data_IF_694934850417
#
_entry.id   IF_694934850417
#
_cell.length_a   1.000
_cell.length_b   1.000
_cell.length_c   1.000
_cell.angle_alpha   90.00
_cell.angle_beta   90.00
_cell.angle_gamma   90.00
#
_symmetry.space_group_name_H-M   'P 1'
#
loop_
_entity.id
_entity.type
_entity.pdbx_description
1 polymer ?
#
# COMPACT_ATOMS: atom_id res chain seq x y z
N UNK A 1 -11.74 -27.45 8.20
CA UNK A 1 -10.25 -27.29 9.09
C UNK A 1 -10.62 -26.06 9.19
N UNK A 2 -9.92 -24.97 10.26
CA UNK A 2 -10.52 -23.65 10.59
C UNK A 2 -8.64 -23.46 10.04
N UNK A 3 -8.62 -22.17 8.84
CA UNK A 3 -7.60 -21.71 8.54
C UNK A 3 -6.91 -20.79 9.29
N UNK A 4 -6.35 -20.35 10.37
CA UNK A 4 -5.50 -19.29 11.29
C UNK A 4 -4.65 -18.22 10.51
N UNK A 5 -5.02 -16.57 10.59
CA UNK A 5 -4.10 -15.86 10.27
C UNK A 5 -3.40 -15.22 11.08
N UNK A 6 -2.53 -14.92 11.12
CA UNK A 6 -1.81 -13.69 12.35
C UNK A 6 -1.44 -12.51 11.28
N UNK A 7 -2.31 -11.37 12.34
CA UNK A 7 -2.20 -9.84 11.60
C UNK A 7 -3.43 -9.65 11.20
N UNK A 8 -3.93 -8.33 11.22
CA UNK A 8 -4.68 -7.64 10.49
C UNK A 8 -4.65 -6.39 9.82
N UNK A 9 -3.40 -6.37 9.15
CA UNK A 9 -2.83 -5.75 8.02
C UNK A 9 -4.45 -5.93 6.85
N UNK A 10 -3.68 -5.28 6.14
CA UNK A 10 -4.78 -5.20 4.70
C UNK A 10 -4.43 -6.26 3.97
N UNK A 11 -2.81 -7.10 4.51
CA UNK A 11 -2.39 -8.25 3.63
C UNK A 11 -3.53 -9.29 4.21
N UNK A 12 -3.25 -9.46 5.89
CA UNK A 12 -3.95 -10.38 6.43
C UNK A 12 -5.97 -10.24 5.98
N UNK A 13 -6.39 -9.48 6.70
CA UNK A 13 -7.93 -9.13 6.12
C UNK A 13 -8.18 -9.61 4.54
N UNK A 14 -7.12 -9.51 3.18
CA UNK A 14 -7.69 -9.60 1.98
C UNK A 14 -7.57 -11.38 1.81
N UNK A 15 -6.61 -11.63 2.72
CA UNK A 15 -6.21 -13.53 2.36
C UNK A 15 -7.62 -13.87 3.40
N UNK A 16 -7.83 -13.52 4.24
CA UNK A 16 -8.81 -14.00 5.25
C UNK A 16 -10.32 -13.79 4.18
N UNK A 17 -10.46 -12.81 3.20
CA UNK A 17 -11.71 -12.70 2.48
C UNK A 17 -11.93 -13.32 1.27
N UNK A 18 -10.94 -13.78 0.75
CA UNK A 18 -10.42 -14.70 -0.42
C UNK A 18 -10.57 -16.12 0.08
N UNK A 19 -10.28 -16.73 1.21
CA UNK A 19 -10.34 -17.77 2.09
C UNK A 19 -11.47 -17.93 2.35
N UNK A 20 -12.70 -16.91 2.74
CA UNK A 20 -13.98 -17.39 2.66
C UNK A 20 -14.62 -17.29 2.09
N UNK A 21 -14.25 -16.75 1.03
CA UNK A 21 -14.92 -17.07 -0.59
C UNK A 21 -14.89 -18.18 -0.79
N UNK A 22 -13.59 -18.97 -0.42
CA UNK A 22 -13.44 -20.71 -1.43
C UNK A 22 -14.47 -21.49 -0.08
N UNK A 23 -15.07 -21.14 0.83
CA UNK A 23 -15.89 -21.79 2.13
C UNK A 23 -14.89 -21.85 3.25
N UNK A 24 -13.80 -21.41 2.79
CA UNK A 24 -12.97 -21.85 4.38
C UNK A 24 -13.52 -20.98 5.94
N UNK A 25 -13.69 -22.26 6.80
CA UNK A 25 -13.32 -21.68 8.43
C UNK A 25 -11.65 -20.74 8.58
N UNK A 26 -12.27 -19.04 8.64
CA UNK A 26 -10.98 -18.74 9.22
C UNK A 26 -11.42 -18.27 11.15
N UNK A 27 -10.27 -18.00 11.17
CA UNK A 27 -9.67 -17.23 12.42
C UNK A 27 -8.17 -16.21 12.34
N UNK A 28 -9.13 -15.02 12.35
CA UNK A 28 -8.01 -14.34 12.14
C UNK A 28 -7.66 -13.32 13.68
N UNK A 29 -5.72 -13.48 13.79
CA UNK A 29 -5.48 -12.63 15.14
C UNK A 29 -5.11 -11.32 14.90
N UNK A 30 -5.39 -9.99 15.66
CA UNK A 30 -4.42 -9.00 15.51
C UNK A 30 -4.08 -8.62 16.85
N UNK A 31 -2.97 -9.06 17.15
CA UNK A 31 -2.36 -8.35 18.83
C UNK A 31 -2.56 -6.59 18.43
N UNK A 32 -3.58 -5.85 18.04
CA UNK A 32 -3.86 -4.31 17.97
C UNK A 32 -2.91 -3.56 18.82
N UNK A 33 -1.59 -2.64 18.04
CA UNK A 33 -0.82 -2.50 18.78
C UNK A 33 -1.35 -0.52 18.33
N UNK A 34 -1.98 0.07 18.96
CA UNK A 34 -2.01 1.46 18.95
C UNK A 34 -0.52 2.55 18.56
N UNK A 35 0.62 2.45 19.00
CA UNK A 35 1.81 3.14 19.04
C UNK A 35 2.93 2.51 18.82
N UNK A 36 4.48 2.65 18.46
CA UNK A 36 5.81 2.22 18.42
C UNK A 36 5.85 2.01 19.34
N UNK A 37 6.63 1.43 20.01
CA UNK A 37 7.14 0.88 21.44
C UNK A 37 8.00 -0.27 21.18
N UNK A 38 8.28 -0.91 22.48
CA UNK A 38 8.88 -2.08 22.85
C UNK A 38 7.96 -2.91 24.01
N UNK A 39 7.68 -4.29 23.62
CA UNK A 39 6.88 -4.66 25.17
C UNK A 39 7.61 -5.23 25.72
N UNK A 40 7.17 -5.46 26.83
CA UNK A 40 8.41 -6.26 28.05
C UNK A 40 9.21 -6.75 27.79
N UNK A 41 8.85 -8.12 26.90
CA UNK A 41 9.56 -9.14 26.59
C UNK A 41 11.08 -8.32 25.25
N UNK A 42 11.04 -6.98 25.62
CA UNK A 42 12.25 -5.90 24.82
C UNK A 42 11.49 -6.47 23.19
N UNK A 43 10.88 -7.27 22.39
CA UNK A 43 10.23 -6.73 21.17
C UNK A 43 9.54 -5.31 20.61
N UNK A 44 10.17 -5.74 19.35
CA UNK A 44 9.52 -3.63 18.56
C UNK A 44 8.22 -3.94 18.42
N UNK A 45 7.61 -2.90 18.43
CA UNK A 45 5.68 -3.05 18.14
C UNK A 45 6.31 -1.89 17.21
N UNK A 46 5.32 -2.18 16.34
CA UNK A 46 4.62 -1.72 15.07
C UNK A 46 3.31 -1.34 14.53
N UNK A 47 2.79 -0.29 14.87
CA UNK A 47 0.90 -0.32 14.17
C UNK A 47 1.43 -0.97 13.15
N UNK A 48 -0.19 -1.37 12.53
CA UNK A 48 -0.10 -1.75 11.36
C UNK A 48 0.38 -0.80 10.25
N UNK A 49 1.14 -0.86 9.27
CA UNK A 49 1.21 0.20 8.63
C UNK A 49 -0.19 0.68 7.28
N UNK A 50 -0.74 -0.32 7.27
CA UNK A 50 -2.08 -0.12 6.58
C UNK A 50 -2.85 0.98 6.61
N UNK A 51 -2.62 1.69 8.45
CA UNK A 51 -3.30 2.42 8.46
C UNK A 51 -2.94 3.69 8.34
N UNK A 52 -1.80 3.42 8.09
CA UNK A 52 -0.69 4.94 7.86
C UNK A 52 -0.85 5.34 6.05
N UNK A 53 -1.24 3.80 5.46
CA UNK A 53 -0.89 4.37 3.93
C UNK A 53 -1.48 5.14 3.45
N UNK A 54 -1.26 5.53 2.23
CA UNK A 54 -1.79 6.71 1.49
C UNK A 54 -3.29 5.98 0.11
N UNK A 55 -2.86 4.70 0.53
CA UNK A 55 -3.98 3.86 -0.43
C UNK A 55 -3.70 3.80 -1.93
N UNK A 56 -2.84 4.69 -2.82
CA UNK A 56 -3.03 4.55 -4.46
C UNK A 56 -2.73 2.87 -4.80
N UNK A 57 -3.00 2.80 -5.73
CA UNK A 57 -3.47 1.79 -6.93
C UNK A 57 -2.74 1.65 -7.56
N UNK A 58 -1.23 2.29 -8.18
CA UNK A 58 -1.39 2.95 -9.10
C UNK A 58 -0.14 2.09 -9.82
N UNK A 59 0.14 1.18 -10.24
CA UNK A 59 1.44 0.30 -11.00
C UNK A 59 2.23 1.13 -12.08
N UNK A 60 1.68 2.13 -12.44
CA UNK A 60 2.47 2.71 -13.77
C UNK A 60 3.11 4.02 -12.76
N UNK A 61 1.73 4.73 -12.10
CA UNK A 61 2.70 5.80 -11.61
C UNK A 61 3.96 5.49 -10.21
N UNK A 62 3.98 4.58 -9.86
CA UNK A 62 4.69 4.23 -8.68
C UNK A 62 6.10 3.38 -8.83
N UNK A 63 6.19 2.53 -10.02
CA UNK A 63 7.40 1.87 -10.52
C UNK A 63 8.41 2.47 -10.79
N UNK A 64 9.50 2.32 -10.90
CA UNK A 64 10.77 2.77 -10.38
C UNK A 64 11.79 2.04 -11.85
N UNK A 65 13.04 2.34 -12.26
CA UNK A 65 13.74 2.04 -12.87
C UNK A 65 14.65 0.54 -12.16
N UNK A 66 14.55 -0.33 -12.93
CA UNK A 66 15.14 -1.76 -12.49
C UNK A 66 14.01 -2.96 -11.94
N UNK A 67 12.53 -2.11 -11.67
CA UNK A 67 11.60 -3.10 -10.99
C UNK A 67 10.88 -4.17 -11.75
N UNK A 68 11.67 -5.32 -12.72
CA UNK A 68 11.21 -5.95 -13.42
C UNK A 68 10.21 -6.79 -13.02
N UNK A 69 10.79 -7.38 -12.28
CA UNK A 69 10.06 -8.73 -11.14
C UNK A 69 9.16 -8.07 -10.11
N UNK A 70 8.79 -6.74 -9.86
CA UNK A 70 7.65 -6.09 -9.21
C UNK A 70 6.79 -5.67 -9.86
N UNK A 71 6.87 -4.95 -11.33
CA UNK A 71 6.08 -4.48 -11.99
C UNK A 71 5.04 -5.40 -12.65
N UNK A 72 4.97 -6.64 -12.72
CA UNK A 72 4.31 -7.67 -13.28
C UNK A 72 3.39 -7.86 -11.99
N UNK A 73 3.78 -7.94 -10.66
CA UNK A 73 2.75 -8.50 -9.47
C UNK A 73 1.84 -7.31 -9.39
N UNK A 74 2.67 -5.68 -9.17
CA UNK A 74 1.96 -4.80 -8.98
C UNK A 74 0.62 -4.54 -10.06
N UNK A 75 1.11 -4.71 -11.31
CA UNK A 75 0.04 -4.98 -12.72
C UNK A 75 -0.54 -5.97 -12.83
N UNK A 76 -0.71 -6.79 -12.23
CA UNK A 76 -1.52 -8.51 -11.83
C UNK A 76 -2.64 -7.80 -10.87
N UNK A 77 -2.01 -7.33 -9.39
CA UNK A 77 -2.85 -6.99 -8.56
C UNK A 77 -3.29 -5.88 -8.77
N UNK A 78 -3.37 -4.68 -9.59
CA UNK A 78 -4.44 -3.66 -10.06
C UNK A 78 -5.34 -4.48 -10.58
N UNK A 79 -5.60 -5.37 -12.06
CA UNK A 79 -5.67 -5.59 -12.68
C UNK A 79 -7.06 -6.60 -11.63
N UNK A 80 -6.47 -7.40 -10.51
CA UNK A 80 -7.32 -7.75 -10.08
C UNK A 80 -8.33 -7.25 -8.88
N UNK A 81 -8.42 -5.85 -8.89
CA UNK A 81 -9.09 -4.83 -8.12
C UNK A 81 -10.37 -4.60 -8.07
N UNK A 82 -10.56 -4.36 -9.31
CA UNK A 82 -12.27 -4.01 -9.76
C UNK A 82 -13.31 -5.47 -9.54
N UNK A 83 -12.37 -6.86 -9.68
CA UNK A 83 -13.06 -8.25 -9.00
C UNK A 83 -13.22 -8.08 -7.34
N UNK A 84 -11.82 -7.89 -6.93
CA UNK A 84 -11.94 -7.86 -5.27
C UNK A 84 -13.62 -6.49 -5.09
N UNK A 85 -13.50 -5.69 -5.27
CA UNK A 85 -14.36 -4.46 -5.37
C UNK A 85 -15.62 -4.53 -5.20
N UNK A 86 -16.14 -5.50 -6.31
CA UNK A 86 -17.60 -6.04 -6.72
C UNK A 86 -18.11 -7.09 -5.59
N UNK A 87 -17.05 -7.71 -5.10
CA UNK A 87 -17.14 -9.24 -4.30
C UNK A 87 -17.51 -8.00 -3.19
N UNK A 88 -16.52 -7.81 -2.49
CA UNK A 88 -16.82 -7.15 -1.37
C UNK A 88 -18.06 -6.06 -1.10
N UNK A 89 -18.23 -5.35 -2.11
CA UNK A 89 -20.09 -4.73 -1.98
C UNK A 89 -20.90 -5.65 -1.96
N UNK A 90 -20.97 -6.70 -2.39
CA UNK A 90 -22.15 -7.83 -1.68
C UNK A 90 -21.99 -8.58 -0.53
N UNK A 91 -20.87 -8.25 0.22
CA UNK A 91 -20.55 -8.64 1.69
C UNK A 91 -20.80 -7.82 2.76
N UNK A 92 -20.23 -6.51 1.85
CA UNK A 92 -20.64 -4.93 3.03
C UNK A 92 -20.86 -3.66 2.21
N UNK A 93 -22.12 -3.05 3.13
CA UNK A 93 -22.46 -1.48 2.28
C UNK A 93 -21.31 -0.75 2.91
N UNK A 94 -20.39 -0.68 3.74
CA UNK A 94 -19.71 -0.17 4.36
C UNK A 94 -18.41 0.68 2.97
N UNK A 95 -18.41 1.82 3.05
CA UNK A 95 -17.36 2.94 1.99
C UNK A 95 -15.89 2.04 1.71
N UNK A 96 -15.56 1.80 0.72
CA UNK A 96 -14.04 1.39 0.90
C UNK A 96 -13.02 2.40 0.65
N UNK A 97 -13.90 3.49 -0.08
CA UNK A 97 -12.88 4.75 -0.95
C UNK A 97 -12.26 4.42 -1.86
N UNK A 98 -12.71 3.16 -2.53
CA UNK A 98 -12.08 3.58 -4.21
C UNK A 98 -12.80 4.03 -4.86
N UNK A 99 -11.99 4.55 -5.63
CA UNK A 99 -11.99 5.39 -6.61
C UNK A 99 -11.47 4.93 -8.00
N UNK A 100 -11.29 5.29 -9.17
CA UNK A 100 -11.12 4.95 -10.39
C UNK A 100 -11.17 6.19 -11.74
N UNK A 101 -10.81 7.72 -10.92
CA UNK A 101 -11.03 8.85 -11.49
C UNK A 101 -9.52 8.91 -12.35
N UNK A 102 -8.38 8.09 -12.01
CA UNK A 102 -6.99 8.41 -12.64
C UNK A 102 -5.82 8.95 -11.52
N UNK A 103 -4.60 8.96 -12.18
CA UNK A 103 -3.44 9.36 -11.49
C UNK A 103 -3.12 10.69 -12.80
N UNK A 104 -2.73 11.23 -12.57
CA UNK A 104 -2.36 12.65 -12.66
C UNK A 104 -0.63 12.87 -12.40
N UNK A 105 0.19 12.57 -12.99
CA UNK A 105 1.94 12.89 -12.82
C UNK A 105 2.06 14.46 -13.17
N UNK A 106 2.43 15.05 -12.72
CA UNK A 106 2.96 16.66 -12.57
C UNK A 106 4.32 16.52 -12.66
N UNK A 107 5.28 17.75 -13.12
CA UNK A 107 6.88 18.22 -12.90
C UNK A 107 6.29 19.75 -12.71
N UNK A 108 7.02 20.00 -11.51
CA UNK A 108 6.96 21.41 -11.01
C UNK A 108 7.77 22.25 -12.15
N UNK A 109 8.88 21.40 -12.29
CA UNK A 109 10.03 22.39 -13.58
C UNK A 109 10.20 22.14 -14.03
N UNK A 110 11.59 22.09 -15.00
CA UNK A 110 11.87 21.29 -16.58
C UNK A 110 12.72 20.51 -16.62
N UNK A 111 13.40 20.20 -15.40
CA UNK A 111 14.35 18.83 -14.93
C UNK A 111 13.46 18.00 -14.54
N UNK A 112 12.01 18.36 -13.82
CA UNK A 112 11.04 17.86 -13.21
C UNK A 112 10.73 16.66 -14.57
N UNK A 113 10.36 17.26 -15.63
CA UNK A 113 9.49 17.19 -16.65
C UNK A 113 10.56 16.50 -18.18
N UNK A 114 11.40 16.44 -17.87
CA UNK A 114 12.74 15.78 -17.88
C UNK A 114 13.04 14.50 -17.53
N UNK A 115 12.47 14.27 -16.37
CA UNK A 115 12.76 13.16 -15.67
C UNK A 115 11.44 12.75 -15.74
N UNK A 116 10.22 13.11 -16.08
CA UNK A 116 9.02 12.65 -16.59
C UNK A 116 9.06 11.91 -17.89
N UNK A 117 9.57 12.69 -18.91
CA UNK A 117 9.55 12.20 -19.71
C UNK A 117 10.47 10.96 -20.16
N UNK A 118 11.94 10.28 -19.25
CA UNK A 118 12.41 9.63 -18.96
C UNK A 118 11.48 8.12 -18.65
N UNK A 119 11.12 8.30 -17.69
CA UNK A 119 10.43 7.70 -17.06
C UNK A 119 9.03 6.90 -17.80
N UNK A 120 8.23 7.81 -18.67
CA UNK A 120 7.21 7.41 -19.34
C UNK A 120 7.66 6.33 -20.86
N UNK A 121 9.12 6.96 -21.06
CA UNK A 121 10.04 6.04 -22.64
C UNK A 121 9.71 4.43 -22.08
N UNK A 122 10.51 4.42 -20.72
CA UNK A 122 10.01 2.95 -20.15
C UNK A 122 8.96 2.22 -19.79
N UNK A 123 7.74 2.98 -19.77
CA UNK A 123 6.65 2.37 -19.58
C UNK A 123 5.94 2.12 -20.85
N UNK A 124 6.52 2.62 -21.92
CA UNK A 124 5.53 2.25 -23.29
C UNK A 124 6.17 1.31 -23.44
N UNK A 125 7.27 0.30 -23.15
CA UNK A 125 8.12 -0.82 -23.39
C UNK A 125 7.21 -1.66 -22.72
N UNK A 126 7.22 -1.16 -21.68
CA UNK A 126 5.88 -2.49 -20.92
C UNK A 126 4.37 -2.43 -21.21
N UNK A 127 3.92 -1.75 -22.48
CA UNK A 127 2.87 -1.67 -22.56
C UNK A 127 1.57 -1.18 -22.03
N UNK A 128 1.74 -0.71 -21.40
CA UNK A 128 0.85 0.31 -19.75
C UNK A 128 1.26 1.63 -20.58
N UNK A 129 -0.17 2.56 -21.13
CA UNK A 129 -0.47 3.09 -21.68
C UNK A 129 -0.61 4.67 -20.47
N UNK A 130 0.44 6.08 -20.96
CA UNK A 130 0.91 6.69 -19.85
C UNK A 130 0.96 7.73 -21.09
N UNK A 131 -0.18 8.46 -21.02
CA UNK A 131 -0.47 9.62 -21.59
C UNK A 131 -0.22 11.08 -21.88
N UNK A 132 0.74 11.58 -22.56
CA UNK A 132 1.52 13.06 -22.34
C UNK A 132 0.33 13.78 -22.24
N UNK A 133 0.07 14.73 -21.83
CA UNK A 133 -1.10 15.95 -21.79
C UNK A 133 -0.22 17.10 -21.30
N UNK A 134 -0.45 18.16 -22.33
CA UNK A 134 -0.11 19.26 -21.99
C UNK A 134 -0.11 20.09 -20.52
N UNK A 135 0.49 21.22 -20.23
CA UNK A 135 -0.43 21.81 -19.31
C UNK A 135 -1.29 22.17 -19.44
N UNK A 136 -2.06 23.00 -20.56
CA UNK A 136 -3.10 23.72 -20.51
C UNK A 136 -4.11 22.24 -19.95
N UNK A 137 -3.85 21.62 -20.54
CA UNK A 137 -5.35 19.93 -20.41
C UNK A 137 -5.10 19.94 -19.12
N UNK A 138 -3.74 19.40 -18.38
CA UNK A 138 -3.66 19.05 -16.94
C UNK A 138 -4.61 19.75 -16.40
N UNK A 139 -4.19 20.96 -16.85
CA UNK A 139 -5.34 22.67 -16.00
C UNK A 139 -6.49 22.37 -15.87
N UNK A 140 -6.93 21.61 -17.12
CA UNK A 140 -8.53 21.62 -17.98
C UNK A 140 -9.22 20.31 -16.98
N UNK A 141 -8.60 19.20 -16.46
CA UNK A 141 -8.30 18.22 -15.58
C UNK A 141 -8.46 18.73 -14.12
N UNK A 142 -7.38 19.65 -14.00
CA UNK A 142 -7.32 20.03 -12.48
C UNK A 142 -6.98 21.24 -12.33
N UNK A 143 -7.86 22.27 -11.99
CA UNK A 143 -7.94 23.57 -12.60
C UNK A 143 -7.25 24.57 -11.32
N UNK A 144 -7.08 23.93 -10.31
CA UNK A 144 -6.53 24.42 -8.85
C UNK A 144 -4.59 23.69 -9.32
N UNK A 145 -3.80 23.25 -10.37
CA UNK A 145 -2.73 23.14 -10.56
C UNK A 145 -2.32 24.11 -10.52
N UNK A 146 -1.23 24.53 -10.11
CA UNK A 146 0.14 25.73 -10.20
C UNK A 146 0.22 25.87 -11.63
N UNK A 147 -0.15 27.52 -11.92
CA UNK A 147 0.39 27.81 -13.38
C UNK A 147 1.36 27.60 -13.92
N UNK A 148 2.30 27.11 -13.15
CA UNK A 148 3.71 27.28 -13.30
C UNK A 148 4.32 25.72 -13.99
N UNK A 149 3.43 24.39 -13.51
CA UNK A 149 3.96 23.37 -13.77
C UNK A 149 4.64 23.04 -15.70
N UNK A 150 5.95 22.18 -15.55
CA UNK A 150 6.91 22.09 -16.44
C UNK A 150 5.95 21.28 -17.87
N UNK A 151 5.31 20.07 -17.06
CA UNK A 151 4.87 18.93 -18.15
C UNK A 151 3.80 18.31 -17.05
N UNK A 152 3.37 17.23 -18.22
CA UNK A 152 2.11 16.38 -17.00
C UNK A 152 1.76 15.17 -17.83
N UNK A 153 1.85 13.95 -17.44
CA UNK A 153 1.15 12.52 -17.79
C UNK A 153 -0.06 12.22 -17.28
N UNK A 154 -1.19 12.06 -17.66
CA UNK A 154 -2.43 10.97 -17.76
C UNK A 154 -2.37 9.62 -17.58
N UNK A 155 -2.69 8.81 -16.28
CA UNK A 155 -3.08 7.30 -16.02
C UNK A 155 -4.44 7.30 -15.76
N UNK A 156 -4.97 7.27 -16.81
CA UNK A 156 -6.53 6.50 -16.11
C UNK A 156 -6.84 5.36 -15.81
N UNK A 157 -5.64 4.47 -15.81
CA UNK A 157 -5.80 3.00 -15.33
C UNK A 157 -5.61 2.84 -13.73
N UNK A 158 -4.48 3.75 -13.50
CA UNK A 158 -4.18 4.01 -11.93
C UNK A 158 -5.51 4.58 -10.82
N UNK A 159 -5.45 3.70 -10.02
CA UNK A 159 -7.00 3.58 -8.64
C UNK A 159 -6.66 4.14 -7.34
N UNK A 160 -7.20 4.39 -6.85
CA UNK A 160 -6.91 4.56 -5.58
C UNK A 160 -8.54 3.93 -4.49
N UNK A 161 -7.78 3.71 -3.34
CA UNK A 161 -8.84 3.76 -1.86
C UNK A 161 -8.84 4.20 -0.64
N UNK A 162 -9.02 4.07 0.07
CA UNK A 162 -9.22 4.57 1.23
C UNK A 162 -8.62 3.90 2.38
N UNK A 163 -7.25 3.34 2.83
CA UNK A 163 -6.99 2.38 3.59
C UNK A 163 -7.90 1.96 5.06
N UNK A 164 -7.66 3.23 5.46
CA UNK A 164 -8.62 2.87 6.62
C UNK A 164 -9.91 2.71 6.65
N UNK A 165 -10.62 2.69 5.31
CA UNK A 165 -12.26 2.45 4.95
C UNK A 165 -12.28 1.37 4.50
N UNK A 166 -11.24 0.51 3.83
CA UNK A 166 -11.05 -0.48 3.41
C UNK A 166 -11.07 -1.73 4.64
N UNK A 167 -10.26 -1.07 5.18
CA UNK A 167 -9.52 -2.14 6.58
C UNK A 167 -10.93 -2.23 7.25
N UNK A 168 -12.08 -1.43 7.32
CA UNK A 168 -12.90 -1.88 8.40
C UNK A 168 -14.67 -2.40 7.56
N UNK A 169 -14.33 -2.09 6.16
CA UNK A 169 -15.65 -2.82 5.25
C UNK A 169 -14.44 -4.27 5.25
N UNK A 170 -13.61 -4.78 5.24
CA UNK A 170 -12.90 -6.03 4.93
C UNK A 170 -13.17 -6.94 6.37
N UNK A 171 -13.08 -5.85 7.35
CA UNK A 171 -13.39 -6.29 8.77
C UNK A 171 -15.11 -6.80 8.98
N UNK A 172 -15.89 -5.95 8.95
CA UNK A 172 -17.34 -6.06 8.89
C UNK A 172 -17.57 -7.48 8.02
N UNK A 173 -17.07 -7.27 6.46
CA UNK A 173 -17.59 -8.26 5.53
C UNK A 173 -16.84 -9.49 6.49
N UNK A 174 -16.02 -9.83 6.68
CA UNK A 174 -15.58 -11.13 7.71
C UNK A 174 -16.32 -11.60 8.62
N UNK A 175 -16.45 -10.52 9.34
CA UNK A 175 -17.87 -10.29 10.85
C UNK A 175 -19.25 -11.49 10.03
N UNK A 176 -19.57 -10.84 9.18
CA UNK A 176 -20.68 -11.43 8.40
C UNK A 176 -20.79 -12.45 8.31
N UNK A 177 -19.10 -13.23 7.68
CA UNK A 177 -19.13 -14.83 7.09
C UNK A 177 -18.58 -15.24 8.53
N UNK A 178 -18.56 -14.98 9.87
CA UNK A 178 -18.71 -16.03 10.61
C UNK A 178 -17.26 -15.89 11.13
N UNK A 179 -16.10 -15.13 10.66
CA UNK A 179 -15.02 -15.29 11.16
C UNK A 179 -14.40 -14.53 12.07
N UNK A 180 -13.88 -15.49 13.41
CA UNK A 180 -13.60 -15.18 14.46
C UNK A 180 -12.08 -14.51 14.38
N UNK A 181 -12.21 -13.12 15.52
CA UNK A 181 -10.77 -12.30 15.70
C UNK A 181 -10.67 -12.49 17.02
N UNK A 182 -9.30 -12.47 16.81
CA UNK A 182 -8.43 -12.34 18.10
C UNK A 182 -7.55 -11.49 18.49
N UNK A 183 -7.00 -11.24 19.72
CA UNK A 183 -6.11 -9.72 20.25
C UNK A 183 -5.09 -10.33 20.63
N UNK A 184 -4.98 -11.26 21.22
CA UNK A 184 -4.13 -11.52 22.08
C UNK A 184 -2.74 -11.77 20.97
N UNK A 185 -1.75 -11.81 21.25
CA UNK A 185 -0.13 -12.01 21.06
C UNK A 185 0.43 -13.42 20.69
N UNK A 186 0.67 -14.24 19.41
CA UNK A 186 0.73 -15.11 18.79
C UNK A 186 2.41 -14.59 19.11
N UNK A 187 3.35 -15.52 19.63
CA UNK A 187 4.87 -15.78 19.76
C UNK A 187 5.05 -17.10 19.06
N UNK A 188 4.17 -18.23 19.07
CA UNK A 188 4.97 -19.41 18.84
C UNK A 188 3.28 -19.87 17.29
N UNK A 189 3.12 -19.37 16.55
CA UNK A 189 2.11 -19.83 15.27
C UNK A 189 2.22 -21.07 15.24
N UNK A 190 1.39 -21.99 14.69
CA UNK A 190 1.42 -23.38 14.49
C UNK A 190 1.70 -23.67 12.81
N UNK A 191 1.83 -24.22 12.60
CA UNK A 191 2.80 -24.91 10.85
C UNK A 191 1.83 -24.97 10.15
N UNK A 192 0.15 -25.05 10.29
CA UNK A 192 -0.88 -24.29 9.45
C UNK A 192 -1.26 -22.96 9.50
N UNK A 193 -0.96 -22.09 10.52
CA UNK A 193 -1.13 -20.58 10.20
C UNK A 193 -0.26 -19.80 9.62
N UNK A 194 -1.27 -18.72 8.52
CA UNK A 194 -0.45 -17.90 7.82
C UNK A 194 -0.05 -16.50 8.44
N UNK A 195 1.08 -16.23 8.02
CA UNK A 195 1.70 -15.03 8.60
C UNK A 195 1.67 -14.05 7.90
N UNK A 196 1.02 -12.87 8.33
CA UNK A 196 0.83 -11.60 7.40
C UNK A 196 0.76 -10.53 8.58
N UNK A 197 1.80 -10.52 9.41
CA UNK A 197 2.04 -9.61 10.42
C UNK A 197 3.05 -8.26 10.07
N UNK A 198 2.93 -8.20 8.65
CA UNK A 198 4.34 -6.97 8.51
C UNK A 198 5.39 -7.27 9.03
N UNK A 199 5.98 -6.08 9.80
CA UNK A 199 7.22 -6.35 10.29
C UNK A 199 7.42 -7.16 11.84
N UNK A 200 6.01 -7.72 12.47
CA UNK A 200 6.44 -8.53 12.82
C UNK A 200 6.39 -10.11 12.61
N UNK A 201 6.83 -10.06 11.31
CA UNK A 201 6.90 -11.59 10.84
C UNK A 201 8.46 -11.84 11.04
N UNK A 202 9.66 -11.03 11.89
CA UNK A 202 10.53 -11.52 12.05
C UNK A 202 10.29 -11.65 13.53
N UNK A 203 9.39 -12.11 14.31
CA UNK A 203 9.35 -12.47 15.73
C UNK A 203 9.11 -13.92 15.10
N UNK A 204 8.98 -14.62 13.96
CA UNK A 204 8.64 -15.84 13.75
C UNK A 204 9.33 -16.65 12.27
N UNK A 205 10.28 -16.11 12.41
CA UNK A 205 11.55 -16.29 11.36
C UNK A 205 12.76 -14.92 10.91
N UNK A 206 13.85 -16.13 10.52
CA UNK A 206 14.72 -14.94 10.19
C UNK A 206 14.48 -13.95 8.95
N UNK A 207 13.63 -12.85 8.73
CA UNK A 207 13.20 -12.21 7.67
C UNK A 207 14.60 -11.03 7.98
N UNK A 208 14.95 -10.85 6.33
CA UNK A 208 15.83 -9.28 6.39
C UNK A 208 14.86 -8.30 6.48
N UNK A 209 13.84 -8.02 7.21
CA UNK A 209 12.80 -6.72 7.26
C UNK A 209 13.42 -5.69 8.18
N UNK A 210 13.20 -4.55 7.18
CA UNK A 210 13.92 -3.13 7.79
C UNK A 210 12.53 -2.49 8.03
N UNK A 211 12.22 -1.36 8.97
CA UNK A 211 11.39 -0.13 8.67
C UNK A 211 11.66 0.56 8.17
N UNK A 212 11.19 1.11 7.00
CA UNK A 212 11.10 2.43 5.91
C UNK A 212 10.35 2.99 6.60
N UNK A 213 10.09 4.27 7.63
CA UNK A 213 9.04 4.87 8.07
C UNK A 213 8.96 6.31 6.90
N UNK A 214 7.42 6.14 6.77
CA UNK A 214 7.44 7.58 5.91
C UNK A 214 5.85 8.38 6.32
N UNK A 215 6.82 9.67 6.61
CA UNK A 215 5.73 11.03 7.39
C UNK A 215 4.85 11.14 6.17
N UNK A 216 3.29 10.96 6.51
CA UNK A 216 1.67 11.37 5.34
C UNK A 216 1.29 12.56 6.46
N UNK A 217 0.54 13.53 5.36
CA UNK A 217 -0.46 14.23 6.19
C UNK A 217 -1.57 14.09 5.55
N UNK A 218 -3.09 14.27 6.81
CA UNK A 218 -3.75 14.44 6.38
C UNK A 218 -4.64 15.97 6.21
N UNK A 219 -4.92 16.18 5.45
CA UNK A 219 -5.82 18.03 5.70
C UNK A 219 -6.97 17.62 5.18
N UNK A 220 -8.11 18.78 5.87
CA UNK A 220 -9.55 19.31 5.19
C UNK A 220 -9.37 20.09 4.38
N UNK A 221 -9.56 20.02 3.13
CA UNK A 221 -10.12 21.23 2.18
C UNK A 221 -11.63 21.61 2.53
N UNK A 222 -11.64 23.18 2.61
CA UNK A 222 -12.65 23.73 2.46
C UNK A 222 -13.62 23.40 1.49
N UNK A 223 -13.74 22.93 0.54
CA UNK A 223 -14.29 21.96 -0.86
C UNK A 223 -13.29 21.26 -1.36
N UNK A 224 -13.42 19.93 -2.03
CA UNK A 224 -12.60 18.97 -2.98
C UNK A 224 -12.05 20.34 -3.77
N UNK A 225 -10.39 19.95 -3.91
CA UNK A 225 -9.86 20.89 -4.56
C UNK A 225 -8.93 20.02 -5.52
N UNK A 226 -9.47 18.47 -5.50
CA UNK A 226 -8.86 17.76 -6.79
C UNK A 226 -9.79 16.63 -7.18
N UNK A 227 -9.84 15.92 -8.23
CA UNK A 227 -10.52 15.23 -8.72
C UNK A 227 -9.82 13.72 -8.79
N UNK A 228 -8.66 13.95 -9.52
CA UNK A 228 -7.59 12.97 -9.50
C UNK A 228 -6.32 12.63 -8.71
N UNK A 229 -5.55 11.64 -8.23
CA UNK A 229 -4.38 11.81 -7.66
C UNK A 229 -3.20 12.00 -8.57
N UNK A 230 -3.22 13.21 -7.56
CA UNK A 230 -1.92 14.25 -8.36
C UNK A 230 -0.55 13.74 -7.44
N UNK A 231 0.45 12.88 -8.56
CA UNK A 231 1.88 12.61 -7.98
C UNK A 231 2.51 13.34 -8.67
N UNK A 232 3.66 14.02 -8.17
CA UNK A 232 4.97 15.02 -8.95
C UNK A 232 6.08 14.96 -8.08
N UNK A 233 7.28 15.35 -9.32
CA UNK A 233 8.30 15.61 -8.58
C UNK A 233 8.53 17.45 -8.13
N UNK A 234 8.71 18.08 -7.17
CA UNK A 234 9.16 18.45 -6.83
C UNK A 234 10.92 18.89 -6.12
N UNK A 235 11.78 19.62 -7.66
CA UNK A 235 13.37 19.59 -7.09
C UNK A 235 14.06 17.52 -7.16
N UNK A 236 13.41 17.20 -7.72
CA UNK A 236 13.48 15.75 -8.06
C UNK A 236 12.89 15.02 -6.78
N UNK A 237 12.31 15.64 -5.96
CA UNK A 237 11.14 14.61 -4.62
C UNK A 237 9.76 14.24 -4.90
N UNK A 238 9.57 13.08 -4.55
CA UNK A 238 8.59 12.58 -4.98
C UNK A 238 7.35 12.92 -3.93
N UNK A 239 6.08 13.76 -4.11
CA UNK A 239 4.66 14.26 -3.66
C UNK A 239 3.89 13.70 -4.23
N UNK A 240 2.85 12.93 -3.35
CA UNK A 240 1.54 13.40 -4.08
C UNK A 240 0.40 13.62 -3.21
N UNK A 241 -0.56 13.89 -3.97
CA UNK A 241 -1.66 14.12 -3.21
C UNK A 241 -2.59 13.41 -3.71
N UNK A 242 -3.69 13.02 -2.54
CA UNK A 242 -4.74 11.91 -2.84
C UNK A 242 -5.70 12.19 -2.18
N UNK A 243 -7.08 12.64 -3.64
CA UNK A 243 -8.51 13.44 -3.08
C UNK A 243 -9.04 12.43 -2.50
N UNK A 244 -10.43 12.66 -1.49
CA UNK A 244 -11.05 12.31 -0.75
C UNK A 244 -12.58 12.83 -0.98
N UNK A 245 -13.62 11.92 -1.69
CA UNK A 245 -15.15 12.55 -2.23
C UNK A 245 -15.26 13.67 -0.64
N UNK A 246 -15.02 13.43 0.31
CA UNK A 246 -15.42 14.09 1.72
C UNK A 246 -14.92 15.31 1.54
N UNK A 247 -13.89 15.73 0.70
CA UNK A 247 -12.82 17.25 0.80
C UNK A 247 -11.41 16.88 1.99
N UNK A 248 -11.14 15.57 2.40
CA UNK A 248 -10.17 15.29 2.68
C UNK A 248 -8.85 14.85 1.82
N UNK A 249 -8.10 15.68 2.52
CA UNK A 249 -6.68 15.14 1.62
C UNK A 249 -5.52 15.00 1.77
N UNK A 250 -5.15 13.25 1.78
CA UNK A 250 -4.12 13.20 2.13
C UNK A 250 -2.75 13.26 1.17
N UNK A 251 -1.87 13.94 2.09
CA UNK A 251 -0.63 14.35 1.52
C UNK A 251 0.93 13.51 1.62
N UNK A 252 1.51 12.79 1.08
CA UNK A 252 2.66 12.01 0.81
C UNK A 252 4.13 11.71 0.32
N UNK A 253 4.43 10.89 0.19
CA UNK A 253 5.25 10.31 1.90
C UNK A 253 6.75 10.83 1.71
N UNK A 254 7.22 10.79 2.74
CA UNK A 254 8.48 11.01 2.87
C UNK A 254 8.94 9.12 3.22
N UNK A 255 10.62 9.19 2.95
CA UNK A 255 11.38 7.99 3.32
C UNK A 255 12.17 7.61 3.71
N UNK A 256 12.35 7.60 4.94
CA UNK A 256 13.37 7.64 6.12
C UNK A 256 13.37 6.20 7.00
N UNK A 257 15.16 5.88 6.83
CA UNK A 257 15.57 4.61 7.49
C UNK A 257 16.50 5.48 8.66
N UNK A 258 15.46 5.97 9.76
CA UNK A 258 16.21 6.12 11.18
C UNK A 258 15.47 5.29 12.23
N UNK A 259 15.27 6.16 13.29
CA UNK A 259 14.50 5.73 14.40
C UNK A 259 13.76 6.26 14.80
N UNK A 260 12.76 7.80 14.39
CA UNK A 260 12.37 8.61 14.68
C UNK A 260 10.84 7.96 14.46
N UNK A 261 10.36 7.89 15.41
CA UNK A 261 8.81 7.08 15.30
C UNK A 261 7.87 8.17 15.68
N UNK A 262 8.15 9.16 15.46
CA UNK A 262 6.86 10.82 15.25
C UNK A 262 7.37 11.59 13.68
N UNK A 263 6.53 12.24 13.80
CA UNK A 263 6.94 12.99 12.32
C UNK A 263 7.69 13.61 12.15
N UNK A 264 8.53 14.00 11.40
CA UNK A 264 9.56 14.73 11.72
C UNK A 264 9.76 16.20 10.86
N UNK A 265 9.84 17.16 11.45
CA UNK A 265 9.38 18.10 11.10
C UNK A 265 9.92 18.78 10.03
N UNK A 266 11.06 19.02 9.56
CA UNK A 266 11.80 18.85 8.30
C UNK A 266 10.68 17.65 7.13
N UNK A 267 10.16 16.52 7.28
CA UNK A 267 9.17 15.95 6.53
C UNK A 267 7.61 16.51 6.23
N UNK A 268 7.34 17.22 7.24
CA UNK A 268 5.63 17.59 7.03
C UNK A 268 6.12 19.03 6.71
N UNK A 269 6.90 20.11 7.00
CA UNK A 269 7.54 21.37 6.10
C UNK A 269 7.66 20.81 4.43
N UNK A 270 8.37 19.85 4.21
CA UNK A 270 8.90 18.90 3.05
C UNK A 270 7.57 18.72 2.37
N UNK A 271 6.65 18.32 2.71
CA UNK A 271 5.68 17.90 1.88
C UNK A 271 4.12 18.73 2.11
N UNK A 272 4.43 19.98 2.87
CA UNK A 272 3.49 21.03 2.45
C UNK A 272 3.85 21.70 1.98
N UNK A 273 5.18 22.30 1.58
CA UNK A 273 5.75 23.03 0.46
C UNK A 273 5.58 22.41 -0.41
N UNK A 274 6.02 20.88 -0.85
CA UNK A 274 5.93 20.64 -2.17
C UNK A 274 4.58 20.14 -2.93
N UNK A 275 3.81 20.43 -2.01
CA UNK A 275 2.49 20.28 -2.15
C UNK A 275 1.80 20.98 -2.67
N UNK A 276 2.21 22.48 -1.97
CA UNK A 276 1.68 23.59 -2.15
C UNK A 276 2.36 24.14 -3.53
N UNK A 277 3.29 23.68 -3.99
CA UNK A 277 3.87 24.22 -5.17
C UNK A 277 3.58 23.66 -6.33
N UNK A 278 2.48 22.50 -6.38
CA UNK A 278 1.64 21.63 -7.12
C UNK A 278 0.69 22.03 -7.48
N UNK A 279 0.22 22.41 -6.14
CA UNK A 279 -1.82 22.63 -6.06
C UNK A 279 -1.68 24.00 -4.61
N UNK A 280 -1.62 25.36 -5.29
CA UNK A 280 -1.63 26.37 -4.18
C UNK A 280 -3.07 26.15 -3.29
N UNK A 281 -3.85 25.74 -3.72
CA UNK A 281 -5.02 25.84 -2.98
C UNK A 281 -5.03 24.74 -1.66
N UNK A 282 -3.89 24.28 -1.40
CA UNK A 282 -3.26 23.39 -0.16
C UNK A 282 -3.32 24.35 0.79
N UNK A 283 -2.87 25.67 0.83
CA UNK A 283 -2.66 26.72 1.63
C UNK A 283 -3.66 26.81 2.66
N UNK A 284 -5.03 26.63 2.09
CA UNK A 284 -6.38 26.91 3.07
C UNK A 284 -7.13 25.68 2.96
N UNK A 285 -6.00 24.46 3.36
CA UNK A 285 -6.57 23.32 3.74
C UNK A 285 -6.28 23.74 5.42
N UNK A 286 -6.94 23.10 6.22
CA UNK A 286 -7.00 22.38 7.93
C UNK A 286 -5.85 21.13 7.97
N UNK A 287 -4.81 21.19 8.81
CA UNK A 287 -4.13 20.13 9.08
C UNK A 287 -5.02 19.28 10.23
N UNK A 288 -5.27 18.15 9.56
CA UNK A 288 -6.43 16.82 10.36
C UNK A 288 -5.16 16.22 11.28
N UNK A 289 -4.30 15.75 10.61
CA UNK A 289 -3.42 14.86 11.18
C UNK A 289 -1.80 14.84 10.43
N UNK A 290 -1.03 14.58 11.62
CA UNK A 290 0.36 14.43 10.77
C UNK A 290 0.98 12.91 11.46
N UNK A 291 1.16 11.80 10.47
CA UNK A 291 1.31 10.65 10.84
C UNK A 291 2.98 9.92 10.13
N UNK A 292 3.42 8.59 10.96
CA UNK A 292 4.80 8.27 10.30
C UNK A 292 4.26 6.29 10.37
N UNK A 293 4.25 6.11 9.32
CA UNK A 293 3.93 4.64 9.04
C UNK A 293 5.10 3.85 8.87
N UNK A 294 5.68 2.42 9.88
CA UNK A 294 7.07 1.82 9.42
C UNK A 294 6.46 0.81 8.38
N UNK A 295 7.06 0.95 7.47
CA UNK A 295 6.84 0.07 5.61
C UNK A 295 7.43 -1.27 5.97
N UNK A 296 7.35 -2.04 6.50
CA UNK A 296 8.01 -3.84 6.47
C UNK A 296 8.53 -3.79 4.51
N UNK A 297 10.17 -3.03 4.54
CA UNK A 297 11.01 -3.20 3.53
C UNK A 297 11.82 -4.70 3.44
N UNK A 298 12.06 -5.16 2.30
CA UNK A 298 12.94 -6.51 2.04
C UNK A 298 14.30 -5.32 1.13
N UNK A 299 15.61 -6.68 1.58
CA UNK A 299 16.71 -5.73 0.61
C UNK A 299 16.48 -5.50 -1.03
N UNK A 300 15.55 -6.80 -1.67
CA UNK A 300 15.77 -6.29 -2.97
C UNK A 300 13.93 -5.47 -3.56
N UNK A 301 13.13 -5.16 -2.51
CA UNK A 301 12.11 -4.59 -2.22
C UNK A 301 10.33 -5.23 -2.62
N UNK A 302 11.11 -6.52 -2.99
CA UNK A 302 10.04 -7.60 -3.37
C UNK A 302 9.45 -8.36 -2.33
N UNK A 303 8.28 -8.02 -1.88
CA UNK A 303 7.64 -9.33 -0.63
C UNK A 303 8.02 -10.44 -0.36
N UNK A 304 7.79 -10.63 0.51
CA UNK A 304 8.09 -12.49 0.96
C UNK A 304 6.63 -13.38 0.84
N UNK A 305 6.76 -13.67 0.42
CA UNK A 305 5.48 -14.50 -0.01
C UNK A 305 5.59 -16.47 -0.57
N UNK A 306 5.43 -17.22 0.46
CA UNK A 306 5.69 -18.58 0.16
C UNK A 306 5.68 -19.40 1.44
N UNK A 307 6.04 -20.84 1.32
CA UNK A 307 6.58 -21.57 2.55
C UNK A 307 7.86 -21.00 3.02
N UNK A 308 7.98 -21.60 4.06
CA UNK A 308 8.88 -21.33 4.68
C UNK A 308 9.24 -22.89 5.41
N UNK A 309 10.31 -23.59 6.06
CA UNK A 309 10.26 -24.63 6.21
C UNK A 309 10.76 -24.01 7.80
N UNK A 310 10.22 -24.70 9.18
CA UNK A 310 10.20 -24.52 10.22
C UNK A 310 11.71 -25.40 11.06
N UNK A 311 11.78 -24.77 11.96
CA UNK A 311 12.91 -25.34 12.92
C UNK A 311 12.71 -27.49 13.01
N UNK A 312 11.19 -27.64 13.47
CA UNK A 312 10.27 -29.24 13.34
C UNK A 312 10.43 -29.85 11.56
N UNK A 313 10.95 -29.19 10.60
CA UNK A 313 10.88 -29.70 9.22
C UNK A 313 9.38 -29.38 8.92
N UNK A 314 8.52 -29.11 9.75
CA UNK A 314 7.06 -28.40 8.98
C UNK A 314 7.05 -27.19 7.60
N UNK A 315 6.23 -27.23 7.12
CA UNK A 315 5.81 -26.04 6.51
C UNK A 315 4.84 -24.83 6.75
N UNK A 316 5.30 -23.51 6.57
CA UNK A 316 4.09 -22.45 6.90
C UNK A 316 4.59 -21.18 6.00
N UNK A 317 3.67 -20.99 5.86
CA UNK A 317 2.45 -20.23 4.97
C UNK A 317 3.44 -18.38 5.29
N UNK A 318 3.97 -17.48 4.34
CA UNK A 318 4.22 -16.05 5.12
C UNK A 318 3.93 -15.30 4.21
N UNK A 319 3.09 -14.41 4.35
CA UNK A 319 2.81 -13.17 3.25
C UNK A 319 3.07 -11.53 3.86
N UNK A 320 4.39 -11.11 3.43
CA UNK A 320 4.96 -9.82 4.20
C UNK A 320 5.81 -9.04 3.34
N UNK A 321 6.59 -8.33 3.52
CA UNK A 321 7.53 -7.57 2.92
C UNK A 321 7.11 -6.62 1.84
N UNK A 322 6.01 -5.69 1.80
CA UNK A 322 5.16 -5.63 0.61
C UNK A 322 5.80 -3.91 0.76
N UNK A 323 6.57 -3.30 1.45
CA UNK A 323 7.24 -1.86 1.84
C UNK A 323 5.94 -0.67 1.32
N UNK A 324 6.24 0.21 0.41
CA UNK A 324 5.17 0.69 -0.28
C UNK A 324 3.94 0.52 -1.43
N UNK A 325 3.99 -0.87 -1.47
CA UNK A 325 3.18 -1.07 -2.49
C UNK A 325 2.05 -1.71 -1.67
N UNK A 326 2.49 -1.98 -0.12
CA UNK A 326 1.37 -3.37 0.62
C UNK A 326 -0.03 -3.05 0.46
N UNK A 327 -0.60 -1.73 -0.07
CA UNK A 327 -2.35 -1.61 -0.25
C UNK A 327 -2.45 -2.13 -1.68
N UNK A 328 -1.74 -1.51 -2.67
CA UNK A 328 -1.57 -2.33 -4.17
C UNK A 328 -1.32 -3.18 -4.38
N UNK A 329 -0.67 -4.08 -3.58
CA UNK A 329 -0.41 -5.87 -3.63
C UNK A 329 -1.12 -6.80 -2.70
N UNK A 330 -2.22 -6.29 -2.03
CA UNK A 330 -2.65 -6.80 -1.25
C UNK A 330 -4.27 -8.09 -1.87
N UNK A 331 -4.40 -7.26 -2.93
CA UNK A 331 -5.53 -7.81 -4.03
C UNK A 331 -5.12 -9.15 -4.40
N UNK A 332 -3.69 -9.45 -4.96
CA UNK A 332 -2.85 -9.99 -5.38
C UNK A 332 -2.60 -11.24 -4.68
N UNK A 333 -2.20 -10.77 -3.23
CA UNK A 333 -1.26 -11.22 -2.07
C UNK A 333 -2.27 -11.97 -1.62
N UNK A 334 -3.66 -11.16 -1.06
CA UNK A 334 -4.89 -12.34 -0.31
C UNK A 334 -5.77 -13.25 -1.68
N UNK A 335 -6.08 -13.21 -2.84
CA UNK A 335 -6.37 -14.41 -3.34
C UNK A 335 -5.23 -15.54 -3.96
N UNK A 336 -3.78 -15.38 -3.96
CA UNK A 336 -2.53 -16.56 -4.23
C UNK A 336 -2.58 -16.81 -2.76
N UNK A 337 -2.58 -15.96 -1.86
CA UNK A 337 -2.47 -16.56 -0.56
C UNK A 337 -3.72 -17.31 -0.02
N UNK A 338 -4.45 -16.98 -0.63
CA UNK A 338 -5.95 -18.12 -0.20
C UNK A 338 -5.89 -19.49 -1.19
N UNK A 339 -4.98 -19.04 -2.26
CA UNK A 339 -5.32 -20.55 -3.02
C UNK A 339 -4.18 -21.21 -2.96
N UNK A 340 -3.06 -21.27 -2.34
CA UNK A 340 -1.66 -22.07 -2.01
C UNK A 340 -2.08 -22.57 -0.67
N UNK A 341 -2.70 -21.49 0.06
CA UNK A 341 -3.71 -22.15 1.25
C UNK A 341 -4.21 -23.27 1.14
N UNK A 342 -5.22 -23.34 0.21
CA UNK A 342 -5.71 -24.30 -0.40
C UNK A 342 -5.33 -25.73 -1.06
N UNK A 343 -4.08 -25.50 -0.78
CA UNK A 343 -3.24 -26.74 -1.66
C UNK A 343 -2.61 -26.42 -3.72
N UNK A 344 -2.96 -25.40 -3.66
CA UNK A 344 -2.60 -24.37 -4.84
C UNK A 344 -0.60 -24.46 -5.21
N UNK A 345 -0.68 -24.82 -6.12
CA UNK A 345 0.99 -24.10 -6.20
C UNK A 345 1.52 -22.72 -6.44
N UNK A 346 2.43 -22.51 -5.91
CA UNK A 346 2.57 -21.15 -5.91
C UNK A 346 2.93 -20.68 -7.30
N UNK A 347 2.33 -19.53 -8.07
CA UNK A 347 2.25 -19.29 -9.38
C UNK A 347 3.18 -18.84 -9.63
N UNK A 348 4.04 -18.97 -11.20
CA UNK A 348 5.36 -18.44 -11.12
C UNK A 348 5.69 -17.02 -11.18
N UNK A 349 4.67 -15.64 -11.43
CA UNK A 349 5.02 -14.64 -10.98
C UNK A 349 4.95 -14.44 -9.54
N UNK A 350 4.59 -15.11 -8.60
CA UNK A 350 5.13 -15.19 -7.27
C UNK A 350 6.88 -16.05 -6.86
N UNK A 351 7.17 -16.47 -7.92
CA UNK A 351 8.31 -17.53 -7.35
C UNK A 351 9.43 -16.20 -6.57
N UNK A 352 9.62 -15.12 -7.20
CA UNK A 352 10.78 -14.04 -7.40
C UNK A 352 10.61 -13.39 -5.57
N UNK A 353 9.14 -14.09 -4.72
CA UNK A 353 9.32 -13.54 -3.58
C UNK A 353 9.32 -14.45 -3.05
N UNK A 354 9.82 -15.75 -3.13
CA UNK A 354 9.82 -17.19 -1.84
C UNK A 354 10.66 -16.51 -0.89
N UNK A 355 10.63 -17.25 0.48
CA UNK A 355 11.05 -16.77 1.62
C UNK A 355 12.40 -17.01 1.07
N UNK A 356 12.87 -18.29 0.82
CA UNK A 356 14.51 -18.84 0.70
C UNK A 356 15.53 -18.43 0.04
N UNK A 357 15.10 -16.93 -0.72
CA UNK A 357 15.63 -16.32 -1.41
C UNK A 357 16.56 -15.93 -0.83
N UNK A 358 16.43 -15.71 0.41
CA UNK A 358 17.57 -14.67 1.51
C UNK A 358 18.43 -15.80 2.03
N UNK A 359 18.16 -17.01 2.22
CA UNK A 359 19.10 -18.18 2.39
C UNK A 359 20.25 -18.06 2.12
N UNK A 360 21.44 -18.31 2.60
CA UNK A 360 23.23 -18.60 1.51
C UNK A 360 23.46 -19.86 2.10
#
# INVERSE_FOLDING_TARGET
MTITIIGGGIIGLTTAFELTERGESVHLIDAETSDYGTADDGTALYPAASHYAGGMLAPIAEVQFQQDALFPLMTASADAYPSLMERLSRATDLPTGYDTTGTLIVAADRADAEHLQRTRAYYRDMNRPADPVTPTQARALEPLLAPRIAGAVSIPSDHQLHPRLMRRALKDALTRRGVTFGTERVTAPDAGDIICTGLGATLHGDYPLRPVYGDILRLRAPRPILKHVVRGYVNSRPVYLIPRPDGELCIGATSREDHRTLPAIDGVHQLLRDAIRLVPAVEECELLEANVGARPGTPDDLPIFGYRTRADGTRQLVSTGYFRHGILLAALAGKVGAEVACGAEIPPIMQACDPARFTH
#
